data_IF_499330618104
#
_entry.id   IF_499330618104
#
_cell.length_a   1.000
_cell.length_b   1.000
_cell.length_c   1.000
_cell.angle_alpha   90.00
_cell.angle_beta   90.00
_cell.angle_gamma   90.00
#
_symmetry.space_group_name_H-M   'P 1'
#
loop_
_entity.id
_entity.type
_entity.pdbx_description
1 polymer ?
#
# COMPACT_ATOMS: atom_id res chain seq x y z
N UNK A 1 42.55 -5.86 31.74
CA UNK A 1 41.17 -5.29 31.28
C UNK A 1 41.15 -5.60 29.39
N UNK A 2 42.47 -5.63 29.15
CA UNK A 2 42.66 -6.28 26.88
C UNK A 2 41.97 -7.02 26.80
N UNK A 3 42.25 -8.40 27.49
CA UNK A 3 42.11 -9.56 26.77
C UNK A 3 40.33 -10.02 26.54
N UNK A 4 39.29 -9.05 27.47
CA UNK A 4 37.78 -9.99 27.55
C UNK A 4 37.50 -9.05 25.98
N UNK A 5 37.75 -7.33 25.84
CA UNK A 5 37.59 -6.35 24.45
C UNK A 5 37.69 -7.54 23.19
N UNK A 6 39.39 -8.23 22.82
CA UNK A 6 39.75 -8.90 22.22
C UNK A 6 38.57 -10.89 21.52
N UNK A 7 37.96 -11.18 22.78
CA UNK A 7 37.01 -12.03 22.87
C UNK A 7 35.51 -12.07 22.53
N UNK A 8 34.98 -10.46 23.05
CA UNK A 8 33.84 -10.08 22.45
C UNK A 8 34.34 -9.58 20.58
N UNK A 9 35.05 -8.84 20.27
CA UNK A 9 35.60 -8.36 18.99
C UNK A 9 35.24 -9.80 17.93
N UNK A 10 36.45 -10.95 18.69
CA UNK A 10 35.92 -12.59 17.85
C UNK A 10 34.64 -13.11 18.16
N UNK A 11 33.90 -13.38 18.93
CA UNK A 11 32.77 -13.64 18.46
C UNK A 11 31.77 -12.66 17.75
N UNK A 12 31.48 -11.23 18.00
CA UNK A 12 31.04 -10.36 17.07
C UNK A 12 31.36 -10.64 15.38
N UNK A 13 32.71 -11.43 15.04
CA UNK A 13 32.91 -11.62 13.73
C UNK A 13 32.81 -13.21 13.19
N UNK A 14 32.45 -14.32 14.58
CA UNK A 14 32.12 -15.22 14.17
C UNK A 14 30.88 -14.98 14.26
N UNK A 15 29.67 -14.43 14.90
CA UNK A 15 28.73 -14.46 14.37
C UNK A 15 28.08 -13.81 12.76
N UNK A 16 28.80 -12.57 12.72
CA UNK A 16 28.81 -12.10 11.43
C UNK A 16 28.81 -12.97 10.39
N UNK A 17 29.94 -13.96 10.34
CA UNK A 17 30.61 -14.61 9.36
C UNK A 17 29.75 -15.91 9.06
N UNK A 18 28.65 -16.50 10.64
CA UNK A 18 27.59 -17.49 10.68
C UNK A 18 26.53 -16.90 9.73
N UNK A 19 26.09 -15.56 9.94
CA UNK A 19 25.32 -15.01 9.58
C UNK A 19 25.35 -14.72 7.83
N UNK A 20 26.46 -14.52 7.98
CA UNK A 20 26.42 -14.23 6.12
C UNK A 20 26.38 -15.88 5.25
N UNK A 21 27.11 -16.74 6.09
CA UNK A 21 26.92 -18.19 5.44
C UNK A 21 25.49 -18.79 5.63
N UNK A 22 24.96 -18.14 6.64
CA UNK A 22 23.14 -18.30 6.35
C UNK A 22 22.38 -17.52 5.68
N UNK A 23 22.93 -16.53 5.21
CA UNK A 23 21.85 -15.36 3.96
C UNK A 23 22.72 -16.57 2.46
N UNK A 24 23.61 -17.08 2.72
CA UNK A 24 24.42 -17.37 1.30
C UNK A 24 23.60 -18.56 1.13
N UNK A 25 23.19 -19.36 2.16
CA UNK A 25 22.58 -20.79 2.20
C UNK A 25 21.18 -20.40 1.70
N UNK A 26 20.87 -19.08 2.64
CA UNK A 26 19.30 -19.28 1.88
C UNK A 26 18.82 -18.43 0.27
N UNK A 27 20.40 -17.58 -0.09
CA UNK A 27 19.96 -16.98 -1.33
C UNK A 27 20.31 -18.41 -2.13
N UNK A 28 21.15 -19.25 -2.05
CA UNK A 28 21.07 -20.78 -2.61
C UNK A 28 20.01 -21.33 -2.94
N UNK A 29 19.39 -21.45 -1.89
CA UNK A 29 18.43 -22.31 -1.98
C UNK A 29 17.22 -21.73 -2.06
N UNK A 30 17.19 -20.37 -2.93
CA UNK A 30 16.00 -19.42 -3.59
C UNK A 30 16.74 -19.60 -5.07
N UNK A 31 17.79 -20.21 -5.78
CA UNK A 31 18.01 -20.38 -7.10
C UNK A 31 17.31 -21.72 -7.59
N UNK A 32 16.62 -21.49 -8.20
CA UNK A 32 15.69 -22.66 -9.08
C UNK A 32 16.42 -23.97 -9.41
N UNK A 33 16.70 -25.28 -8.65
CA UNK A 33 17.39 -26.10 -9.48
C UNK A 33 16.75 -26.35 -10.44
N UNK A 34 17.49 -26.47 -11.88
CA UNK A 34 18.16 -27.21 -13.03
C UNK A 34 16.87 -26.21 -14.18
N UNK A 35 17.35 -25.01 -14.46
CA UNK A 35 17.04 -23.70 -15.01
C UNK A 35 18.37 -23.44 -15.86
N UNK A 36 18.20 -24.14 -17.11
CA UNK A 36 19.85 -23.31 -17.85
C UNK A 36 20.17 -22.39 -17.64
N UNK A 37 21.18 -21.76 -17.97
CA UNK A 37 21.98 -20.64 -17.69
C UNK A 37 21.27 -19.37 -18.03
N UNK A 38 20.75 -19.66 -19.31
CA UNK A 38 20.04 -18.71 -20.38
C UNK A 38 18.91 -17.77 -19.59
N UNK A 39 18.09 -18.57 -18.48
CA UNK A 39 17.71 -17.94 -17.70
C UNK A 39 17.92 -17.02 -16.42
N UNK A 40 19.29 -16.98 -16.65
CA UNK A 40 20.13 -16.39 -15.67
C UNK A 40 20.00 -14.44 -16.00
N UNK A 41 20.43 -14.71 -17.25
CA UNK A 41 20.73 -13.63 -18.19
C UNK A 41 19.68 -13.07 -19.00
N UNK A 42 18.25 -13.21 -18.64
CA UNK A 42 17.27 -12.26 -19.40
C UNK A 42 17.39 -10.54 -18.78
N UNK A 43 18.10 -10.00 -19.91
CA UNK A 43 17.82 -8.56 -19.41
C UNK A 43 17.03 -8.17 -19.89
N UNK A 44 16.29 -7.45 -18.53
CA UNK A 44 14.65 -6.41 -18.60
C UNK A 44 14.85 -5.43 -19.68
N UNK A 45 14.46 -5.94 -20.65
CA UNK A 45 14.45 -4.69 -22.12
C UNK A 45 13.39 -3.58 -21.78
N UNK A 46 12.48 -4.18 -20.77
CA UNK A 46 11.42 -3.33 -21.15
C UNK A 46 10.87 -2.46 -19.70
N UNK A 47 12.08 -2.50 -18.82
CA UNK A 47 12.42 -2.06 -17.83
C UNK A 47 11.27 -2.07 -16.86
N UNK A 48 10.45 -2.86 -16.86
CA UNK A 48 9.41 -3.13 -15.65
C UNK A 48 9.51 -3.80 -14.72
N UNK A 49 9.84 -4.91 -14.95
CA UNK A 49 11.05 -5.48 -13.20
C UNK A 49 11.72 -4.39 -12.93
N UNK A 50 12.83 -3.82 -13.12
CA UNK A 50 13.58 -2.57 -12.58
C UNK A 50 12.61 -1.63 -11.53
N UNK A 51 11.13 -1.09 -12.53
CA UNK A 51 9.71 -0.36 -12.00
C UNK A 51 8.88 -1.14 -10.77
N UNK A 52 9.35 -2.24 -10.74
CA UNK A 52 8.67 -3.39 -9.56
C UNK A 52 9.08 -3.32 -8.52
N UNK A 53 10.59 -3.17 -8.70
CA UNK A 53 11.53 -3.61 -7.85
C UNK A 53 11.80 -2.38 -7.38
N UNK A 54 12.05 -1.24 -7.48
CA UNK A 54 11.79 0.33 -7.17
C UNK A 54 10.57 0.89 -6.07
N UNK A 55 9.46 0.22 -6.93
CA UNK A 55 8.20 0.24 -6.21
C UNK A 55 8.43 -0.46 -5.21
N UNK A 56 8.57 -1.38 -4.89
CA UNK A 56 8.36 -1.89 -3.96
C UNK A 56 9.40 -1.64 -2.63
N UNK A 57 10.98 -1.54 -2.80
CA UNK A 57 11.54 -0.90 -1.91
C UNK A 57 11.33 0.42 -1.46
N UNK A 58 10.14 1.15 -2.41
CA UNK A 58 10.07 2.57 -1.69
C UNK A 58 8.71 2.44 -0.93
N UNK A 59 7.65 0.93 -0.87
CA UNK A 59 6.80 0.91 -0.72
C UNK A 59 7.66 0.26 1.13
N UNK A 60 8.06 -0.44 1.10
CA UNK A 60 9.11 -1.36 2.61
C UNK A 60 9.81 0.08 3.12
N UNK A 61 10.63 1.12 2.71
CA UNK A 61 10.94 1.63 2.98
C UNK A 61 9.76 2.62 3.62
N UNK A 62 8.78 3.32 3.23
CA UNK A 62 7.53 3.95 3.54
C UNK A 62 7.17 3.40 4.68
N UNK A 63 7.08 2.14 5.24
CA UNK A 63 6.23 0.84 5.87
C UNK A 63 7.45 1.22 6.90
N UNK A 64 8.46 1.38 6.86
CA UNK A 64 9.86 1.33 8.17
C UNK A 64 9.65 2.81 8.52
N UNK A 65 9.44 4.15 7.87
CA UNK A 65 9.63 5.36 7.88
C UNK A 65 8.21 5.67 9.02
N UNK A 66 6.53 4.93 7.85
CA UNK A 66 5.78 5.55 9.12
C UNK A 66 5.66 4.66 10.30
N UNK A 67 6.38 3.27 10.63
CA UNK A 67 6.41 2.45 11.72
C UNK A 67 7.50 2.73 12.68
N UNK A 68 8.48 3.90 12.25
CA UNK A 68 9.14 4.71 12.74
C UNK A 68 8.54 6.16 13.74
N UNK A 69 7.82 6.56 13.04
CA UNK A 69 6.31 7.58 13.64
C UNK A 69 5.65 7.37 14.31
N UNK A 70 5.25 6.48 14.43
CA UNK A 70 4.14 5.36 14.73
C UNK A 70 4.58 5.07 16.53
N UNK A 71 5.75 4.25 16.08
CA UNK A 71 6.75 4.32 17.56
C UNK A 71 6.58 5.59 18.40
N UNK A 72 7.68 6.61 17.51
CA UNK A 72 7.62 7.55 18.81
C UNK A 72 6.77 8.07 19.26
N UNK A 73 5.42 8.36 18.33
CA UNK A 73 4.12 8.77 19.16
C UNK A 73 3.72 8.22 20.14
N UNK A 74 3.86 6.64 20.14
CA UNK A 74 3.43 5.69 21.28
C UNK A 74 4.38 5.75 22.53
N UNK A 75 6.05 6.26 22.07
CA UNK A 75 6.72 6.53 23.02
C UNK A 75 6.64 7.47 24.37
N UNK A 76 5.79 8.74 23.11
CA UNK A 76 5.16 10.26 23.45
C UNK A 76 4.14 9.74 24.05
N UNK A 77 3.57 9.08 24.29
CA UNK A 77 2.34 8.97 25.01
C UNK A 77 2.46 7.57 25.95
N UNK A 78 3.49 7.24 26.18
CA UNK A 78 3.98 6.15 27.48
C UNK A 78 4.74 6.90 28.20
N UNK A 79 5.65 7.78 28.11
CA UNK A 79 6.08 9.04 28.51
C UNK A 79 5.24 10.01 29.14
N UNK A 80 4.37 10.39 28.89
CA UNK A 80 3.24 11.13 29.15
C UNK A 80 2.34 10.11 30.76
N UNK A 81 2.13 9.38 29.93
CA UNK A 81 0.96 8.13 30.98
C UNK A 81 1.82 7.56 31.88
N UNK A 82 3.15 7.70 32.09
CA UNK A 82 3.48 6.68 33.13
C UNK A 82 4.99 6.71 33.90
N UNK A 83 5.34 6.55 35.24
CA UNK A 83 6.19 7.00 36.02
C UNK A 83 7.66 6.67 35.48
N UNK A 84 8.62 6.93 35.65
CA UNK A 84 9.95 6.29 35.15
C UNK A 84 10.14 4.40 35.56
N UNK A 85 9.30 4.61 37.10
CA UNK A 85 9.22 3.37 37.56
C UNK A 85 8.55 2.11 36.68
N UNK A 86 7.21 2.69 36.30
CA UNK A 86 6.21 2.20 35.69
C UNK A 86 6.81 1.35 34.40
N UNK A 87 7.85 2.47 33.62
CA UNK A 87 8.06 1.88 32.12
C UNK A 87 9.00 1.13 32.29
N UNK A 88 9.96 1.46 33.58
CA UNK A 88 11.04 0.40 33.81
C UNK A 88 10.39 -1.23 33.69
N UNK A 89 8.86 -1.26 34.43
CA UNK A 89 8.40 -2.69 34.96
C UNK A 89 7.64 -2.90 33.86
N UNK A 90 6.94 -2.45 32.86
CA UNK A 90 6.79 -2.23 31.50
C UNK A 90 7.67 -3.13 30.59
N UNK A 91 8.74 -2.31 30.71
CA UNK A 91 9.96 -2.83 29.47
C UNK A 91 10.39 -4.39 30.13
N UNK A 92 11.02 -4.76 31.46
CA UNK A 92 10.62 -5.92 32.04
C UNK A 92 9.81 -6.73 31.86
N UNK A 93 8.72 -6.62 31.88
CA UNK A 93 7.58 -7.48 31.13
C UNK A 93 7.56 -7.64 29.75
N UNK A 94 7.96 -6.79 28.86
CA UNK A 94 7.75 -6.64 27.49
C UNK A 94 9.10 -7.68 26.70
N UNK A 95 10.03 -7.71 27.34
CA UNK A 95 11.41 -8.50 27.36
C UNK A 95 10.90 -9.63 27.74
N UNK A 96 10.60 -10.13 29.37
CA UNK A 96 9.56 -11.54 29.07
C UNK A 96 8.72 -12.13 28.54
N UNK A 97 8.12 -11.33 27.17
CA UNK A 97 6.99 -11.59 26.83
C UNK A 97 7.76 -12.18 25.30
N UNK A 98 8.96 -11.91 25.38
CA UNK A 98 9.68 -11.72 24.03
C UNK A 98 10.52 -12.94 24.07
N UNK A 99 11.01 -13.11 25.14
CA UNK A 99 11.61 -14.24 25.22
C UNK A 99 10.76 -15.96 25.20
N UNK A 100 9.51 -15.48 25.60
CA UNK A 100 8.15 -16.84 25.44
C UNK A 100 7.74 -16.99 23.92
N UNK A 101 7.81 -15.62 23.51
CA UNK A 101 7.53 -16.18 22.19
C UNK A 101 8.44 -16.74 21.46
N UNK A 102 9.69 -16.34 21.64
CA UNK A 102 10.81 -16.81 20.41
C UNK A 102 10.72 -18.67 20.48
N UNK A 103 10.13 -19.33 21.51
CA UNK A 103 10.07 -20.82 21.75
C UNK A 103 8.55 -21.24 21.17
N UNK A 104 7.74 -20.30 20.69
CA UNK A 104 6.31 -20.69 19.89
C UNK A 104 7.06 -20.57 18.56
N UNK A 105 7.46 -20.85 17.27
CA UNK A 105 7.82 -21.49 16.45
C UNK A 105 6.84 -22.44 15.89
N UNK A 106 6.20 -22.22 14.80
CA UNK A 106 5.32 -23.44 14.18
C UNK A 106 5.65 -24.91 14.77
N UNK A 107 5.14 -25.41 15.23
CA UNK A 107 5.26 -26.82 15.21
C UNK A 107 4.61 -27.01 14.07
N UNK A 108 5.30 -27.63 13.22
CA UNK A 108 5.22 -28.19 11.92
C UNK A 108 4.58 -29.54 12.28
N UNK A 109 3.18 -29.44 12.20
CA UNK A 109 2.38 -30.80 12.43
C UNK A 109 3.10 -31.80 11.13
N UNK A 110 4.39 -32.67 12.14
CA UNK A 110 4.85 -33.62 11.14
C UNK A 110 3.24 -34.84 10.99
N UNK A 111 2.72 -35.27 9.92
CA UNK A 111 1.88 -35.94 9.44
C UNK A 111 2.69 -37.11 10.09
N UNK A 112 2.06 -38.29 10.40
CA UNK A 112 2.62 -39.82 10.98
C UNK A 112 2.88 -40.15 9.24
N UNK A 113 4.22 -40.98 9.07
CA UNK A 113 3.71 -41.63 7.83
C UNK A 113 3.24 -42.75 7.46
N UNK A 114 2.18 -42.51 6.41
CA UNK A 114 1.07 -43.13 6.47
C UNK A 114 2.00 -44.64 6.22
N UNK A 115 1.44 -45.68 6.78
CA UNK A 115 1.97 -47.12 6.55
C UNK A 115 1.30 -47.81 5.19
N UNK A 116 2.00 -48.18 4.36
CA UNK A 116 1.44 -48.75 3.20
C UNK A 116 0.99 -50.45 3.28
N UNK A 117 1.12 -51.19 4.45
CA UNK A 117 1.30 -52.12 4.28
C UNK A 117 0.03 -53.03 5.10
N UNK A 118 -0.89 -52.05 5.61
CA UNK A 118 -1.78 -52.35 6.76
C UNK A 118 -2.97 -52.36 5.76
N UNK A 119 -3.40 -53.43 5.15
CA UNK A 119 -4.86 -54.09 4.23
C UNK A 119 -5.82 -54.20 5.53
N UNK A 120 -6.73 -53.83 4.82
CA UNK A 120 -8.35 -54.01 5.08
C UNK A 120 -8.08 -55.11 5.23
N UNK A 121 -9.38 -55.65 6.66
CA UNK A 121 -10.46 -56.39 5.96
C UNK A 121 -11.48 -55.86 6.87
N UNK A 122 -13.33 -55.98 6.53
CA UNK A 122 -14.18 -55.57 7.18
C UNK A 122 -15.01 -56.39 8.54
N UNK A 123 -15.51 -55.69 9.74
CA UNK A 123 -16.34 -55.61 10.16
C UNK A 123 -16.16 -56.91 11.07
N UNK A 124 -16.37 -56.79 12.65
CA UNK A 124 -17.26 -56.29 13.36
C UNK A 124 -16.98 -56.30 15.01
N UNK A 125 -18.21 -55.81 15.50
CA UNK A 125 -17.73 -55.35 17.53
C UNK A 125 -17.04 -56.22 17.69
N UNK A 126 -16.09 -56.58 19.20
CA UNK A 126 -16.25 -55.50 19.93
C UNK A 126 -15.45 -55.73 21.59
N UNK A 127 -15.63 -55.07 22.70
CA UNK A 127 -15.73 -54.05 23.53
C UNK A 127 -15.18 -53.37 24.66
N UNK A 128 -14.04 -52.19 24.85
CA UNK A 128 -14.03 -52.01 26.57
C UNK A 128 -13.07 -50.64 26.22
N UNK A 129 -13.17 -49.45 26.85
CA UNK A 129 -13.94 -49.05 27.95
C UNK A 129 -13.65 -47.51 28.65
N UNK A 130 -15.09 -46.92 28.59
CA UNK A 130 -14.39 -45.26 29.09
C UNK A 130 -13.70 -44.45 28.49
N UNK A 131 -14.11 -43.33 28.41
CA UNK A 131 -15.10 -42.29 29.43
C UNK A 131 -15.16 -40.84 28.59
N UNK A 132 -16.95 -40.37 28.38
CA UNK A 132 -16.59 -39.12 28.36
C UNK A 132 -16.74 -38.10 26.68
N UNK A 133 -17.60 -38.39 25.96
CA UNK A 133 -19.12 -37.87 26.05
C UNK A 133 -18.80 -36.28 26.46
N UNK A 134 -19.23 -35.21 25.63
CA UNK A 134 -20.50 -34.75 24.40
C UNK A 134 -19.64 -33.43 23.37
N UNK A 135 -20.13 -33.17 22.25
CA UNK A 135 -21.19 -33.60 21.29
C UNK A 135 -20.89 -32.72 19.97
N UNK A 136 -20.47 -33.29 18.71
CA UNK A 136 -20.46 -33.00 17.39
C UNK A 136 -22.27 -32.57 17.20
N UNK A 137 -22.82 -32.10 17.01
CA UNK A 137 -24.52 -31.68 15.94
C UNK A 137 -24.32 -32.67 14.90
N UNK A 138 -24.22 -33.41 14.17
CA UNK A 138 -24.60 -33.82 13.02
C UNK A 138 -25.61 -33.13 12.21
N UNK A 139 -25.43 -32.66 11.02
CA UNK A 139 -26.44 -31.74 9.93
C UNK A 139 -27.56 -32.74 9.71
N UNK A 140 -28.91 -33.14 9.98
CA UNK A 140 -29.79 -33.39 9.47
C UNK A 140 -29.87 -32.62 8.04
N UNK A 141 -29.99 -33.19 6.90
CA UNK A 141 -30.86 -32.42 5.70
C UNK A 141 -32.40 -32.50 5.71
N UNK A 142 -33.63 -31.82 6.24
CA UNK A 142 -34.44 -31.50 5.45
C UNK A 142 -35.27 -30.31 4.50
N UNK A 143 -36.04 -30.49 3.83
CA UNK A 143 -36.66 -29.86 2.92
C UNK A 143 -37.75 -29.59 3.28
N UNK A 144 -38.00 -28.32 3.35
CA UNK A 144 -39.92 -27.92 3.10
C UNK A 144 -40.18 -27.46 4.30
N UNK A 145 -41.04 -26.12 4.76
CA UNK A 145 -42.08 -26.07 6.04
C UNK A 145 -41.01 -24.70 6.46
N UNK A 146 -41.95 -23.50 6.35
CA UNK A 146 -42.33 -22.36 7.46
C UNK A 146 -43.45 -22.99 7.65
N UNK A 147 -43.12 -22.51 9.19
CA UNK A 147 -44.35 -22.33 10.40
C UNK A 147 -44.05 -20.75 11.23
N UNK A 148 -44.51 -20.27 11.25
CA UNK A 148 -44.59 -18.95 12.01
C UNK A 148 -44.89 -18.97 13.21
N UNK A 149 -44.74 -18.59 14.47
CA UNK A 149 -45.09 -18.51 15.59
C UNK A 149 -44.50 -19.53 16.80
N UNK A 150 -43.56 -19.44 17.58
CA UNK A 150 -43.47 -19.80 18.71
C UNK A 150 -42.90 -18.69 19.33
N UNK A 151 -42.59 -17.89 20.86
CA UNK A 151 -41.87 -16.70 21.80
C UNK A 151 -40.92 -16.92 22.13
N UNK A 152 -39.78 -15.94 21.72
CA UNK A 152 -39.53 -15.71 22.83
C UNK A 152 -38.94 -16.00 24.47
N UNK A 153 -37.88 -16.58 24.49
CA UNK A 153 -37.19 -16.63 26.28
C UNK A 153 -35.26 -17.08 25.90
N UNK A 154 -34.60 -15.59 25.00
CA UNK A 154 -33.32 -15.78 25.27
C UNK A 154 -32.74 -14.27 26.26
N UNK A 155 -32.94 -14.97 27.38
CA UNK A 155 -32.43 -14.04 28.30
C UNK A 155 -30.78 -14.53 28.82
N UNK A 156 -29.88 -13.61 28.95
CA UNK A 156 -28.96 -13.39 29.35
C UNK A 156 -27.80 -14.44 29.09
N UNK A 157 -26.43 -14.36 28.02
CA UNK A 157 -25.16 -14.58 27.92
C UNK A 157 -24.65 -14.03 26.70
N UNK A 158 -24.06 -12.90 26.88
CA UNK A 158 -23.28 -11.90 26.15
C UNK A 158 -21.70 -12.02 25.85
N UNK A 159 -21.07 -13.99 26.56
CA UNK A 159 -19.88 -14.02 26.04
C UNK A 159 -19.40 -15.72 25.47
N UNK A 160 -20.84 -15.93 24.88
CA UNK A 160 -20.24 -17.00 24.07
C UNK A 160 -20.25 -16.87 22.54
N UNK A 161 -20.90 -15.94 21.99
CA UNK A 161 -21.28 -15.93 20.29
C UNK A 161 -19.68 -15.77 19.96
N UNK A 162 -18.65 -16.98 19.91
CA UNK A 162 -17.65 -16.82 18.55
C UNK A 162 -17.87 -16.00 17.55
N UNK A 163 -17.39 -15.42 16.86
CA UNK A 163 -17.80 -14.08 15.98
C UNK A 163 -17.35 -15.05 14.97
N UNK A 164 -18.09 -15.80 13.81
CA UNK A 164 -17.54 -16.32 12.61
C UNK A 164 -17.11 -15.15 12.13
N UNK A 165 -16.24 -15.83 10.85
CA UNK A 165 -14.87 -14.40 10.45
C UNK A 165 -15.95 -13.62 9.44
N UNK A 166 -16.99 -13.94 9.10
CA UNK A 166 -18.19 -12.81 8.28
C UNK A 166 -18.05 -11.54 8.95
N UNK A 167 -17.97 -11.71 10.31
CA UNK A 167 -18.12 -10.42 10.83
C UNK A 167 -16.59 -8.73 10.48
N UNK A 168 -15.85 -9.31 10.34
CA UNK A 168 -14.26 -9.20 10.24
C UNK A 168 -14.81 -8.22 8.48
N UNK A 169 -16.00 -8.30 7.67
CA UNK A 169 -16.48 -7.62 6.66
C UNK A 169 -17.00 -6.22 7.06
N UNK A 170 -17.45 -6.49 8.01
CA UNK A 170 -18.46 -5.26 8.43
C UNK A 170 -17.90 -3.94 8.23
N UNK A 171 -17.60 -3.28 7.34
CA UNK A 171 -16.68 -1.73 7.63
C UNK A 171 -17.96 -0.89 8.30
N UNK A 172 -17.21 -0.04 9.00
CA UNK A 172 -18.53 0.31 10.54
C UNK A 172 -19.25 1.71 9.23
N UNK A 173 -20.32 1.76 9.86
CA UNK A 173 -21.31 2.61 8.54
C UNK A 173 -20.33 3.78 8.80
N UNK A 174 -19.75 4.14 7.78
CA UNK A 174 -19.20 5.88 7.54
C UNK A 174 -19.83 7.13 8.09
N UNK A 175 -19.10 7.89 9.08
CA UNK A 175 -19.68 8.77 9.88
C UNK A 175 -21.03 9.31 8.85
N UNK A 176 -21.90 9.46 9.75
CA UNK A 176 -23.20 10.29 8.34
C UNK A 176 -22.54 11.29 8.29
N UNK A 177 -22.73 11.74 6.89
CA UNK A 177 -22.35 12.78 6.35
C UNK A 177 -23.64 13.57 6.89
N UNK A 178 -22.80 15.38 6.22
CA UNK A 178 -24.39 16.45 5.95
C UNK A 178 -25.25 15.83 5.02
N UNK A 179 -25.78 14.63 4.70
CA UNK A 179 -26.80 14.09 3.32
C UNK A 179 -28.24 14.94 3.04
N UNK A 180 -28.25 15.64 2.08
CA UNK A 180 -29.51 16.04 1.65
C UNK A 180 -31.03 14.79 1.09
N UNK A 181 -31.89 14.74 1.72
CA UNK A 181 -32.65 13.81 1.16
C UNK A 181 -33.31 13.96 0.19
N UNK A 182 -33.25 15.46 -0.25
CA UNK A 182 -33.93 16.01 -2.05
C UNK A 182 -33.53 17.43 -2.03
N UNK A 183 -32.27 16.54 -2.95
CA UNK A 183 -31.43 18.08 -3.71
C UNK A 183 -32.71 19.23 -3.92
N UNK A 184 -32.33 20.38 -3.50
CA UNK A 184 -33.58 21.39 -3.84
C UNK A 184 -32.58 21.76 -5.56
N UNK A 185 -33.44 22.10 -6.37
CA UNK A 185 -33.28 22.36 -8.06
C UNK A 185 -32.62 23.91 -7.69
N UNK A 186 -31.82 23.66 -9.31
CA UNK A 186 -30.76 25.24 -9.05
C UNK A 186 -31.88 26.48 -9.35
N UNK A 187 -32.31 27.32 -9.73
CA UNK A 187 -32.97 28.48 -10.03
C UNK A 187 -33.12 28.41 -11.35
N UNK A 188 -32.43 28.55 -12.00
CA UNK A 188 -31.71 28.40 -13.50
C UNK A 188 -32.92 26.65 -14.23
N UNK A 189 -33.20 26.00 -13.12
CA UNK A 189 -34.09 24.99 -13.54
C UNK A 189 -35.16 24.96 -13.41
N UNK A 190 -35.95 26.04 -12.75
CA UNK A 190 -37.33 26.40 -12.43
C UNK A 190 -37.78 26.82 -14.07
N UNK A 191 -39.55 26.49 -14.55
CA UNK A 191 -39.65 27.05 -15.58
C UNK A 191 -40.11 28.19 -15.90
N UNK A 192 -39.84 29.08 -15.15
CA UNK A 192 -39.96 30.39 -15.74
C UNK A 192 -38.53 31.15 -14.56
N UNK A 193 -37.47 30.83 -14.92
CA UNK A 193 -35.84 31.64 -14.36
C UNK A 193 -35.96 32.49 -14.57
N UNK A 194 -35.23 33.25 -13.63
CA UNK A 194 -34.48 34.55 -13.54
C UNK A 194 -33.67 34.03 -14.89
N UNK A 195 -33.09 34.99 -15.11
CA UNK A 195 -32.05 35.66 -16.86
C UNK A 195 -31.16 35.25 -16.41
N UNK A 196 -30.36 35.83 -15.18
CA UNK A 196 -28.72 35.62 -15.15
C UNK A 196 -28.59 34.14 -14.72
N UNK A 197 -29.90 33.71 -13.83
CA UNK A 197 -29.60 32.49 -13.15
C UNK A 197 -30.19 31.20 -14.57
N UNK A 198 -30.60 31.47 -15.69
CA UNK A 198 -30.54 30.60 -16.51
C UNK A 198 -29.76 30.29 -17.66
N UNK A 199 -29.02 31.61 -17.69
CA UNK A 199 -27.93 31.93 -18.51
C UNK A 199 -26.54 31.10 -17.86
N UNK A 200 -26.29 31.04 -16.40
CA UNK A 200 -25.68 30.83 -15.77
C UNK A 200 -25.68 29.18 -16.14
N UNK A 201 -26.98 28.49 -15.87
CA UNK A 201 -27.09 26.61 -15.72
C UNK A 201 -26.56 26.46 -17.38
N UNK A 202 -27.01 27.20 -18.26
CA UNK A 202 -27.12 27.11 -19.71
C UNK A 202 -25.48 26.89 -20.04
N UNK A 203 -24.47 27.93 -19.20
CA UNK A 203 -23.28 27.95 -19.57
C UNK A 203 -22.72 26.55 -19.07
N UNK A 204 -23.19 26.44 -17.28
CA UNK A 204 -22.58 25.10 -16.74
C UNK A 204 -23.05 23.97 -18.01
N UNK A 205 -24.31 23.89 -18.28
CA UNK A 205 -24.70 22.28 -18.70
C UNK A 205 -23.56 22.40 -20.08
N UNK A 206 -23.45 23.42 -20.96
CA UNK A 206 -22.74 23.59 -22.86
C UNK A 206 -21.72 23.47 -22.07
N UNK A 207 -20.44 23.50 -20.34
CA UNK A 207 -19.54 23.33 -20.08
C UNK A 207 -19.18 21.95 -20.01
N UNK A 208 -19.69 21.08 -19.47
CA UNK A 208 -20.25 19.72 -19.34
C UNK A 208 -20.36 18.73 -20.82
N UNK A 209 -20.97 19.14 -21.48
CA UNK A 209 -21.45 18.49 -22.73
C UNK A 209 -20.27 18.98 -23.69
N UNK A 210 -19.19 20.03 -23.47
CA UNK A 210 -17.86 20.36 -24.53
C UNK A 210 -17.11 19.27 -24.13
N UNK A 211 -16.82 19.44 -22.45
CA UNK A 211 -15.85 18.57 -21.98
C UNK A 211 -15.88 17.19 -22.14
N UNK A 212 -17.28 16.29 -22.59
CA UNK A 212 -17.99 15.74 -23.00
C UNK A 212 -17.96 15.28 -24.66
N UNK A 213 -17.80 16.42 -25.12
CA UNK A 213 -17.08 16.17 -26.72
C UNK A 213 -16.04 16.02 -26.51
N UNK A 214 -14.93 16.67 -25.75
CA UNK A 214 -13.77 16.71 -26.20
C UNK A 214 -12.43 15.41 -25.83
N UNK A 215 -13.40 14.54 -24.74
CA UNK A 215 -13.39 13.30 -24.06
C UNK A 215 -13.70 12.23 -25.18
N UNK A 216 -14.79 12.34 -26.31
CA UNK A 216 -15.25 11.75 -27.30
C UNK A 216 -14.52 11.77 -28.34
N UNK A 217 -13.85 12.75 -28.63
CA UNK A 217 -13.02 13.08 -30.05
C UNK A 217 -11.57 12.77 -29.99
N UNK A 218 -11.63 12.70 -28.34
CA UNK A 218 -10.18 12.12 -28.24
C UNK A 218 -10.32 10.69 -28.45
N UNK A 219 -10.97 10.17 -28.23
CA UNK A 219 -11.65 8.69 -28.11
C UNK A 219 -11.53 8.04 -29.93
N UNK A 220 -11.94 8.79 -30.58
CA UNK A 220 -12.57 9.23 -31.75
C UNK A 220 -10.96 9.49 -32.74
N UNK A 221 -10.67 10.42 -32.25
CA UNK A 221 -9.29 11.08 -33.27
C UNK A 221 -8.57 9.38 -33.28
N UNK A 222 -7.99 9.19 -34.55
CA UNK A 222 -6.94 8.14 -34.45
C UNK A 222 -5.65 8.74 -33.50
N UNK A 223 -5.15 7.63 -33.33
CA UNK A 223 -3.97 8.07 -32.06
C UNK A 223 -2.79 8.95 -32.92
N UNK A 224 -3.06 10.40 -32.74
CA UNK A 224 -2.57 11.03 -33.92
C UNK A 224 -0.65 11.09 -33.00
N UNK A 225 -0.58 10.81 -34.14
CA UNK A 225 1.59 10.32 -34.33
C UNK A 225 2.13 10.54 -32.76
N UNK A 226 2.29 9.67 -32.41
CA UNK A 226 3.00 9.07 -30.83
C UNK A 226 4.17 10.51 -31.00
N UNK A 227 4.45 11.10 -29.91
CA UNK A 227 5.78 12.60 -30.35
C UNK A 227 6.81 11.78 -30.70
N UNK A 228 7.44 12.62 -31.50
CA UNK A 228 8.82 12.22 -32.37
C UNK A 228 9.72 11.80 -31.03
N UNK A 229 10.06 11.95 -29.88
CA UNK A 229 10.56 11.42 -28.52
C UNK A 229 10.28 9.71 -28.55
N UNK A 230 8.87 9.49 -28.81
CA UNK A 230 7.94 8.17 -28.38
C UNK A 230 8.58 7.11 -30.13
N UNK A 231 8.75 7.90 -31.21
CA UNK A 231 8.88 7.37 -32.51
C UNK A 231 10.51 7.03 -32.30
N UNK A 232 11.71 7.80 -31.97
CA UNK A 232 12.87 7.62 -31.91
C UNK A 232 13.44 6.94 -30.96
N UNK A 233 12.48 5.75 -29.84
CA UNK A 233 12.64 5.44 -28.68
C UNK A 233 11.98 3.59 -29.57
N UNK A 234 11.30 3.77 -30.49
CA UNK A 234 10.44 2.61 -30.58
C UNK A 234 10.98 1.87 -32.34
N UNK A 235 11.72 2.95 -33.33
CA UNK A 235 12.95 3.05 -34.58
C UNK A 235 14.04 3.35 -33.46
N UNK A 236 14.65 2.03 -33.21
CA UNK A 236 16.18 2.41 -32.52
C UNK A 236 17.33 2.92 -33.23
N UNK A 237 17.43 3.83 -33.47
CA UNK A 237 18.42 4.86 -33.79
C UNK A 237 20.04 4.68 -32.98
N UNK A 238 20.19 3.73 -32.91
CA UNK A 238 22.22 3.16 -32.61
C UNK A 238 22.83 4.88 -32.70
N UNK A 239 22.41 5.51 -32.19
CA UNK A 239 23.55 6.66 -32.12
C UNK A 239 25.20 5.99 -31.17
N UNK A 240 25.33 5.25 -32.26
CA UNK A 240 27.52 4.89 -32.17
C UNK A 240 27.91 6.49 -31.57
N UNK A 241 28.14 6.88 -29.90
CA UNK A 241 28.93 7.92 -29.64
C UNK A 241 30.16 6.82 -29.76
N UNK A 242 31.48 7.22 -30.78
CA UNK A 242 32.40 7.17 -30.50
C UNK A 242 33.06 8.41 -29.27
N UNK A 243 34.23 7.03 -28.24
CA UNK A 243 35.42 8.08 -27.71
C UNK A 243 35.11 9.54 -27.30
N UNK A 244 35.59 9.09 -25.88
CA UNK A 244 36.36 9.69 -25.23
C UNK A 244 37.32 9.35 -24.44
N UNK A 245 38.66 8.83 -25.06
CA UNK A 245 39.31 8.69 -24.12
C UNK A 245 40.00 9.82 -23.27
N UNK A 246 39.97 9.02 -21.49
CA UNK A 246 40.62 10.57 -20.52
C UNK A 246 41.69 9.35 -19.60
N UNK A 247 42.52 9.70 -20.36
CA UNK A 247 44.18 8.87 -19.59
C UNK A 247 44.07 9.70 -18.22
N UNK A 248 43.82 8.83 -17.74
CA UNK A 248 44.29 9.35 -16.45
C UNK A 248 45.24 8.27 -15.85
N UNK A 249 46.40 8.78 -15.83
CA UNK A 249 47.51 8.57 -14.60
C UNK A 249 47.19 8.15 -13.64
N UNK A 250 46.46 6.78 -13.27
CA UNK A 250 47.01 6.08 -11.73
C UNK A 250 48.32 6.27 -11.57
N UNK A 251 49.06 7.09 -10.95
CA UNK A 251 50.16 6.89 -10.36
C UNK A 251 50.53 5.93 -9.17
N UNK A 252 49.86 4.70 -9.26
CA UNK A 252 50.07 4.20 -8.69
C UNK A 252 51.17 3.91 -7.68
N UNK A 253 51.31 3.85 -6.33
CA UNK A 253 52.33 4.31 -5.26
C UNK A 253 53.36 3.38 -5.76
N UNK A 254 54.25 3.77 -6.27
CA UNK A 254 55.78 2.89 -6.93
C UNK A 254 56.67 2.63 -5.81
N UNK A 255 56.47 1.53 -5.02
CA UNK A 255 57.10 1.24 -3.60
C UNK A 255 58.69 1.23 -3.94
N UNK A 256 59.35 2.63 -3.77
CA UNK A 256 60.57 3.02 -4.12
C UNK A 256 61.00 2.49 -3.08
N UNK A 257 61.60 1.13 -2.92
CA UNK A 257 62.61 0.23 -1.44
C UNK A 257 63.81 1.51 -0.98
N UNK A 258 62.74 1.94 -0.24
CA UNK A 258 63.60 2.86 0.63
C UNK A 258 65.06 2.33 1.39
N UNK A 259 65.88 2.72 0.93
CA UNK A 259 67.30 2.10 1.19
C UNK A 259 67.35 2.82 2.96
N UNK A 260 67.70 2.20 3.80
CA UNK A 260 67.44 1.93 5.46
C UNK A 260 69.25 2.49 5.33
N UNK A 261 69.09 4.28 5.48
CA UNK A 261 70.01 4.68 5.96
C UNK A 261 70.41 4.82 7.27
N UNK A 262 71.45 5.04 7.49
CA UNK A 262 72.71 3.77 8.58
C UNK A 262 71.52 4.55 9.60
N UNK A 263 72.05 3.73 11.16
CA UNK A 263 71.12 3.88 12.57
C UNK A 263 71.06 5.18 12.79
N UNK A 264 70.03 6.29 12.89
CA UNK A 264 69.85 7.14 12.99
C UNK A 264 69.61 7.72 14.69
N UNK A 265 70.99 8.56 15.05
CA UNK A 265 71.90 8.83 16.12
C UNK A 265 70.63 9.11 17.29
N UNK A 266 71.05 9.55 18.04
CA UNK A 266 70.60 10.03 19.40
C UNK A 266 69.50 10.81 19.17
N UNK A 267 70.50 12.36 18.42
CA UNK A 267 70.06 13.72 18.61
C UNK A 267 68.87 13.40 17.48
N UNK A 268 69.03 12.70 16.43
CA UNK A 268 68.17 13.00 14.88
C UNK A 268 66.52 12.22 15.05
N UNK A 269 67.00 10.88 16.58
CA UNK A 269 65.42 10.31 16.92
C UNK A 269 64.66 11.60 17.97
N UNK A 270 65.63 12.39 18.71
CA UNK A 270 64.91 13.17 19.98
C UNK A 270 64.48 14.16 18.76
N UNK A 271 65.23 14.82 17.37
CA UNK A 271 64.31 15.78 16.89
C UNK A 271 63.31 15.39 16.09
N UNK A 272 63.34 14.16 15.45
CA UNK A 272 62.10 13.32 15.09
C UNK A 272 60.73 12.89 16.24
N UNK A 273 61.13 12.81 17.38
CA UNK A 273 59.93 13.39 18.36
C UNK A 273 59.27 14.27 18.88
N UNK A 274 60.12 15.51 18.77
CA UNK A 274 59.55 16.42 19.12
C UNK A 274 59.04 16.94 17.75
N UNK A 275 59.16 16.78 16.41
CA UNK A 275 58.51 16.90 15.57
C UNK A 275 56.83 15.98 15.11
N UNK A 276 57.11 14.70 15.30
CA UNK A 276 55.77 13.80 15.67
C UNK A 276 55.25 14.82 17.11
N UNK A 277 55.34 14.94 17.87
CA UNK A 277 54.35 15.38 19.18
C UNK A 277 53.73 17.09 18.29
N UNK A 278 55.00 17.94 17.89
CA UNK A 278 54.07 19.00 17.22
C UNK A 278 53.43 18.79 16.08
N UNK A 279 53.56 18.12 15.59
CA UNK A 279 52.74 16.98 14.02
C UNK A 279 51.12 16.96 14.38
N UNK A 280 51.49 16.11 16.28
CA UNK A 280 50.30 15.67 16.33
C UNK A 280 49.15 17.02 17.43
N UNK A 281 49.89 17.98 17.90
CA UNK A 281 49.14 18.53 18.42
C UNK A 281 48.64 19.04 17.19
N UNK A 282 49.46 20.03 16.26
CA UNK A 282 48.59 20.71 15.37
C UNK A 282 47.42 19.88 14.49
N UNK A 283 47.51 18.54 14.56
CA UNK A 283 46.18 17.76 14.13
C UNK A 283 45.31 17.96 15.05
N UNK A 284 45.43 17.56 16.33
CA UNK A 284 44.18 17.76 17.27
C UNK A 284 43.99 19.30 17.53
N UNK A 285 44.41 20.32 17.57
CA UNK A 285 43.93 21.46 16.97
C UNK A 285 42.96 21.68 15.40
N UNK A 286 43.67 20.75 15.13
CA UNK A 286 42.64 21.16 13.60
C UNK A 286 41.16 20.03 13.99
N UNK A 287 41.20 19.23 14.70
CA UNK A 287 40.14 18.09 14.31
C UNK A 287 39.28 18.81 15.98
N UNK A 288 39.67 19.60 16.69
CA UNK A 288 39.03 20.57 18.07
C UNK A 288 38.43 21.48 17.14
N UNK A 289 38.80 22.27 15.85
CA UNK A 289 38.38 23.08 15.06
C UNK A 289 37.16 22.87 14.38
N UNK A 290 37.69 21.61 13.69
CA UNK A 290 36.27 20.65 12.94
C UNK A 290 35.15 20.27 14.20
N UNK A 291 35.38 19.93 15.37
CA UNK A 291 34.55 19.80 16.10
C UNK A 291 33.74 20.70 16.35
N UNK A 292 34.22 21.54 16.18
CA UNK A 292 33.43 23.23 17.04
C UNK A 292 32.62 23.72 15.58
N UNK A 293 33.08 23.80 14.27
CA UNK A 293 32.31 23.81 13.17
C UNK A 293 31.43 23.18 13.25
N UNK A 294 31.79 21.42 13.36
CA UNK A 294 29.92 20.84 12.83
C UNK A 294 28.87 21.25 14.49
N UNK A 295 28.95 21.68 15.51
CA UNK A 295 28.57 21.90 16.35
C UNK A 295 27.58 23.74 15.93
N UNK A 296 28.22 24.20 15.49
CA UNK A 296 27.54 25.50 15.00
C UNK A 296 26.99 25.72 13.40
N UNK A 297 26.89 24.42 12.82
CA UNK A 297 26.40 23.63 11.68
C UNK A 297 24.94 22.84 12.50
N UNK A 298 25.20 22.30 13.13
CA UNK A 298 24.46 21.48 14.04
C UNK A 298 23.11 22.32 14.64
N UNK A 299 23.69 23.56 14.92
CA UNK A 299 22.89 24.59 15.33
C UNK A 299 22.02 25.89 13.76
N UNK A 300 22.48 25.73 12.97
CA UNK A 300 21.92 26.39 11.90
C UNK A 300 21.12 25.03 11.43
N UNK A 301 21.00 24.14 11.12
CA UNK A 301 20.43 22.60 10.68
C UNK A 301 19.13 22.53 11.57
N UNK A 302 19.57 22.59 12.87
CA UNK A 302 18.23 22.82 14.42
C UNK A 302 17.16 23.64 13.74
N UNK A 303 17.81 24.81 13.22
CA UNK A 303 17.09 26.26 13.11
C UNK A 303 15.99 25.71 11.79
N UNK A 304 16.90 25.56 10.38
CA UNK A 304 16.31 24.94 9.48
C UNK A 304 15.10 24.12 9.29
N UNK A 305 15.54 22.82 10.30
CA UNK A 305 14.53 21.77 10.45
C UNK A 305 13.02 22.25 11.58
N UNK A 306 13.70 23.03 12.30
CA UNK A 306 12.18 24.02 13.24
C UNK A 306 11.33 24.35 11.78
N UNK A 307 12.04 25.17 11.20
CA UNK A 307 11.30 26.12 10.07
C UNK A 307 9.97 25.24 9.50
N UNK A 308 11.11 24.38 8.65
CA UNK A 308 10.44 23.16 7.92
C UNK A 308 9.22 22.79 8.80
N UNK A 309 9.54 22.00 9.84
CA UNK A 309 8.40 21.64 11.00
C UNK A 309 7.16 22.58 10.91
N UNK A 310 7.51 23.86 11.10
CA UNK A 310 6.53 25.06 11.02
C UNK A 310 5.75 25.51 9.58
N UNK A 311 6.41 25.00 8.68
CA UNK A 311 5.64 25.39 7.61
C UNK A 311 4.97 24.39 7.08
N UNK A 312 5.18 22.75 7.71
CA UNK A 312 5.05 21.64 7.05
C UNK A 312 3.60 21.43 8.53
N UNK A 313 3.45 21.97 9.21
CA UNK A 313 2.44 21.82 10.51
C UNK A 313 1.40 23.49 9.73
N UNK A 314 1.58 24.39 9.17
CA UNK A 314 0.47 25.55 8.77
C UNK A 314 0.25 24.59 7.30
N UNK A 315 0.72 24.02 6.32
CA UNK A 315 0.32 23.57 5.21
C UNK A 315 -0.87 22.24 6.10
N UNK A 316 -0.45 21.74 7.15
CA UNK A 316 -1.42 20.34 7.30
C UNK A 316 -2.54 20.89 8.21
N UNK A 317 -2.60 22.03 8.73
CA UNK A 317 -3.72 23.34 9.26
C UNK A 317 -4.64 23.94 8.19
N UNK A 318 -4.53 24.00 7.32
CA UNK A 318 -5.15 24.59 5.40
C UNK A 318 -6.02 23.28 5.36
N UNK A 319 -4.67 22.29 4.87
CA UNK A 319 -5.05 21.22 4.63
C UNK A 319 -6.75 20.10 5.68
N UNK A 320 -6.52 20.34 6.38
CA UNK A 320 -7.39 19.98 7.32
C UNK A 320 -9.01 20.82 7.38
N UNK A 321 -8.96 22.42 7.18
CA UNK A 321 -9.76 23.65 7.73
C UNK A 321 -10.34 23.29 5.95
N UNK A 322 -9.73 23.18 4.87
CA UNK A 322 -10.35 22.98 3.19
C UNK A 322 -11.07 21.54 3.54
N UNK A 323 -10.61 20.15 4.11
CA UNK A 323 -11.07 19.09 4.06
C UNK A 323 -12.10 19.15 5.20
N UNK A 324 -12.32 19.99 6.23
CA UNK A 324 -13.58 20.72 7.56
C UNK A 324 -14.52 21.27 6.75
N UNK A 325 -14.33 22.06 5.59
CA UNK A 325 -14.91 22.86 4.78
C UNK A 325 -16.01 22.11 3.82
N UNK A 326 -15.30 21.30 3.10
CA UNK A 326 -15.64 19.75 1.95
C UNK A 326 -16.41 18.62 3.17
N UNK A 327 -16.45 18.17 4.40
CA UNK A 327 -17.39 17.72 5.28
C UNK A 327 -18.34 18.70 6.00
N UNK A 328 -18.82 19.87 5.78
CA UNK A 328 -19.36 20.82 6.28
C UNK A 328 -20.56 20.74 4.72
N UNK A 329 -19.95 21.02 3.84
CA UNK A 329 -20.84 21.05 2.57
C UNK A 329 -21.50 19.62 2.55
N UNK A 330 -23.33 20.26 2.32
CA UNK A 330 -23.85 19.37 2.14
C UNK A 330 -23.79 18.30 0.94
N UNK A 331 -23.45 17.01 1.37
CA UNK A 331 -23.71 15.96 0.35
C UNK A 331 -25.14 15.43 -0.66
N UNK A 332 -25.35 15.50 -1.73
CA UNK A 332 -26.24 15.27 -3.03
C UNK A 332 -26.78 16.55 -2.82
N UNK A 333 -26.33 18.15 -3.11
CA UNK A 333 -27.08 18.66 -3.77
C UNK A 333 -26.98 19.18 -4.81
N UNK A 334 -25.29 19.24 -5.63
CA UNK A 334 -25.11 18.97 -7.49
C UNK A 334 -25.01 18.07 -7.69
N UNK A 335 -25.38 16.85 -7.44
CA UNK A 335 -25.24 15.55 -7.92
C UNK A 335 -24.72 15.13 -8.94
N UNK A 336 -25.65 16.00 -10.03
CA UNK A 336 -25.63 15.83 -11.74
C UNK A 336 -24.13 16.30 -11.91
N UNK A 337 -23.88 17.53 -11.36
CA UNK A 337 -22.07 18.34 -11.94
C UNK A 337 -21.23 17.50 -11.27
N UNK A 338 -21.22 17.15 -9.87
CA UNK A 338 -20.44 16.09 -9.42
C UNK A 338 -20.34 14.57 -9.73
N UNK A 339 -21.33 13.85 -10.58
CA UNK A 339 -21.36 12.68 -11.58
C UNK A 339 -20.16 12.92 -12.76
N UNK A 340 -20.64 14.54 -13.75
CA UNK A 340 -20.02 15.03 -14.48
C UNK A 340 -18.48 14.93 -14.56
N UNK A 341 -17.92 15.57 -13.62
CA UNK A 341 -16.63 16.03 -12.58
C UNK A 341 -16.13 14.78 -12.51
N UNK A 342 -16.82 13.84 -11.97
CA UNK A 342 -16.14 12.29 -11.64
C UNK A 342 -16.11 11.47 -12.95
N UNK A 343 -17.25 11.28 -13.76
CA UNK A 343 -17.30 10.31 -14.72
C UNK A 343 -18.12 11.03 -16.49
N UNK A 344 -17.80 12.11 -16.56
CA UNK A 344 -17.93 12.92 -17.53
C UNK A 344 -18.65 11.60 -19.31
N UNK A 345 -17.63 10.97 -19.34
CA UNK A 345 -18.66 9.95 -20.50
C UNK A 345 -20.09 9.46 -19.72
N UNK A 346 -20.04 9.02 -18.82
CA UNK A 346 -21.66 8.31 -18.38
C UNK A 346 -22.55 9.08 -17.51
N UNK A 347 -22.10 10.48 -16.95
CA UNK A 347 -22.77 11.09 -16.87
C UNK A 347 -23.89 11.50 -17.49
N UNK A 348 -25.13 12.12 -16.41
CA UNK A 348 -26.13 12.84 -17.35
C UNK A 348 -26.06 13.90 -17.92
N UNK A 349 -26.97 14.32 -19.26
CA UNK A 349 -26.96 15.46 -19.53
C UNK A 349 -27.66 16.31 -18.32
N UNK A 350 -27.03 17.49 -18.05
CA UNK A 350 -28.16 18.46 -16.94
C UNK A 350 -29.15 18.74 -17.80
N UNK A 351 -30.42 18.62 -16.94
CA UNK A 351 -31.71 19.12 -17.44
C UNK A 351 -31.82 20.67 -17.03
N UNK A 352 -31.98 21.29 -18.46
CA UNK A 352 -32.21 22.88 -18.20
C UNK A 352 -33.06 22.68 -20.06
N UNK A 353 -33.87 23.81 -19.76
CA UNK A 353 -35.00 24.33 -20.19
C UNK A 353 -33.91 25.30 -21.64
N UNK A 354 -34.51 24.70 -22.99
CA UNK A 354 -33.62 25.96 -23.83
C UNK A 354 -34.43 27.48 -23.91
N UNK A 355 -33.84 28.30 -24.34
CA UNK A 355 -34.15 29.47 -24.17
C UNK A 355 -35.60 29.88 -25.20
N UNK A 356 -36.14 28.94 -26.12
CA UNK A 356 -37.11 28.71 -27.01
C UNK A 356 -38.32 28.01 -25.84
N UNK A 357 -37.97 27.29 -24.88
CA UNK A 357 -38.98 26.49 -23.92
C UNK A 357 -39.30 26.97 -22.88
N UNK A 358 -38.37 27.92 -22.69
CA UNK A 358 -39.00 28.31 -21.09
C UNK A 358 -40.31 29.72 -21.25
N UNK A 359 -41.29 30.06 -19.96
CA UNK A 359 -41.82 30.73 -19.94
C UNK A 359 -43.37 30.44 -20.62
N UNK A 360 -43.71 29.51 -20.82
CA UNK A 360 -45.32 28.85 -21.27
C UNK A 360 -45.23 27.95 -20.55
N UNK A 361 -46.18 27.23 -19.85
CA UNK A 361 -46.57 26.16 -19.34
C UNK A 361 -47.23 25.28 -20.59
N UNK A 362 -47.67 25.63 -21.59
CA UNK A 362 -47.96 24.72 -22.96
C UNK A 362 -46.91 23.98 -23.65
N UNK A 363 -45.64 25.03 -23.46
CA UNK A 363 -43.96 24.86 -24.16
C UNK A 363 -43.53 23.92 -22.99
N UNK A 364 -43.71 23.86 -21.83
CA UNK A 364 -42.74 23.14 -20.51
C UNK A 364 -43.05 21.69 -21.48
N UNK A 365 -41.98 21.51 -21.85
CA UNK A 365 -41.89 19.77 -22.06
C UNK A 365 -40.96 19.46 -20.51
N UNK A 366 -41.39 18.84 -20.20
CA UNK A 366 -40.62 17.65 -19.35
C UNK A 366 -39.12 17.41 -19.55
N UNK A 367 -38.54 18.02 -18.57
CA UNK A 367 -36.66 17.81 -19.47
C UNK A 367 -36.47 16.54 -19.77
N UNK A 368 -36.09 16.29 -20.79
CA UNK A 368 -35.73 14.76 -21.44
C UNK A 368 -34.87 13.95 -21.17
N UNK A 369 -35.09 13.69 -19.69
CA UNK A 369 -34.05 12.69 -18.80
C UNK A 369 -34.76 11.76 -18.47
N UNK A 370 -33.39 10.36 -18.09
CA UNK A 370 -34.11 9.38 -17.31
C UNK A 370 -34.38 9.95 -16.30
N UNK A 371 -35.44 9.40 -16.36
CA UNK A 371 -36.36 9.88 -15.64
C UNK A 371 -36.45 9.44 -13.98
N UNK A 372 -37.50 10.21 -13.15
CA UNK A 372 -37.59 10.28 -11.71
C UNK A 372 -36.51 8.97 -10.90
N UNK A 373 -36.63 7.86 -11.65
CA UNK A 373 -36.15 6.16 -10.67
C UNK A 373 -34.52 6.34 -11.18
N UNK A 374 -34.13 6.92 -12.19
CA UNK A 374 -32.66 6.97 -11.82
C UNK A 374 -31.84 7.86 -11.24
N UNK A 375 -32.99 9.12 -11.37
CA UNK A 375 -32.42 10.41 -9.49
C UNK A 375 -32.79 9.75 -8.62
N UNK A 376 -33.54 9.30 -8.59
CA UNK A 376 -33.48 8.34 -6.88
C UNK A 376 -32.03 7.24 -6.92
N UNK A 377 -31.63 7.05 -7.61
CA UNK A 377 -30.30 6.04 -8.01
C UNK A 377 -28.92 6.81 -7.60
N UNK A 378 -29.14 7.48 -8.27
CA UNK A 378 -28.08 8.88 -8.25
C UNK A 378 -27.69 9.43 -6.85
N UNK A 379 -29.30 9.75 -6.57
CA UNK A 379 -29.13 10.42 -5.22
C UNK A 379 -28.76 8.89 -3.67
N UNK A 380 -29.04 7.79 -4.12
CA UNK A 380 -28.67 6.65 -3.01
C UNK A 380 -27.04 6.69 -3.63
N UNK A 381 -26.45 6.39 -4.58
CA UNK A 381 -25.01 6.32 -5.10
C UNK A 381 -24.16 7.34 -3.98
N UNK A 382 -24.85 8.99 -4.64
CA UNK A 382 -23.89 10.10 -3.91
C UNK A 382 -23.77 9.52 -2.51
N UNK A 383 -25.10 9.20 -1.42
CA UNK A 383 -25.44 8.77 -0.27
C UNK A 383 -24.47 7.94 0.20
N UNK A 384 -23.54 7.01 -0.84
CA UNK A 384 -23.10 5.84 -0.51
C UNK A 384 -23.99 4.70 0.09
N UNK A 385 -25.58 5.04 0.06
CA UNK A 385 -26.18 3.98 0.27
C UNK A 385 -26.91 2.80 -0.88
N UNK A 386 -26.03 3.00 -2.01
CA UNK A 386 -26.24 2.24 -3.18
C UNK A 386 -24.67 1.95 -3.72
N UNK A 387 -24.00 0.74 -4.17
CA UNK A 387 -23.38 0.38 -5.19
C UNK A 387 -23.09 0.29 -6.27
N UNK A 388 -22.50 1.48 -7.50
CA UNK A 388 -23.10 1.25 -9.01
C UNK A 388 -22.47 -0.23 -9.22
N UNK A 389 -23.01 -1.55 -9.44
CA UNK A 389 -22.82 -1.91 -10.06
C UNK A 389 -23.33 -1.99 -11.71
N UNK A 390 -22.25 -2.79 -11.94
CA UNK A 390 -21.94 -3.28 -13.51
C UNK A 390 -23.34 -4.35 -13.53
N UNK A 391 -24.29 -4.30 -14.44
CA UNK A 391 -24.82 -5.70 -14.60
C UNK A 391 -23.93 -6.51 -15.26
N UNK A 392 -23.81 -7.76 -14.53
CA UNK A 392 -22.62 -8.87 -15.06
C UNK A 392 -23.44 -8.94 -16.40
N UNK A 393 -22.28 -9.06 -17.32
CA UNK A 393 -22.72 -10.05 -18.31
C UNK A 393 -22.16 -11.46 -17.77
N UNK A 394 -23.22 -11.97 -17.99
CA UNK A 394 -22.95 -13.64 -17.18
C UNK A 394 -22.46 -14.35 -18.22
N UNK A 395 -20.76 -14.62 -17.38
CA UNK A 395 -19.99 -15.35 -18.00
C UNK A 395 -20.56 -16.19 -18.24
N UNK A 396 -20.89 -17.19 -19.60
CA UNK A 396 -20.90 -18.36 -20.19
C UNK A 396 -20.04 -19.26 -19.26
N UNK A 397 -20.32 -20.11 -17.95
CA UNK A 397 -19.49 -21.15 -17.59
C UNK A 397 -19.07 -22.05 -18.51
N UNK A 398 -18.16 -22.94 -18.89
CA UNK A 398 -18.18 -24.00 -19.68
C UNK A 398 -19.05 -25.01 -20.17
N UNK A 399 -19.95 -24.80 -20.58
CA UNK A 399 -20.95 -26.00 -20.55
C UNK A 399 -19.79 -27.49 -20.97
N UNK A 400 -19.91 -28.15 -19.43
CA UNK A 400 -18.93 -29.58 -19.94
C UNK A 400 -19.28 -30.16 -20.93
N UNK A 401 -18.41 -30.98 -21.90
CA UNK A 401 -18.98 -31.57 -23.27
C UNK A 401 -20.04 -32.60 -23.21
N UNK A 402 -21.45 -31.98 -23.48
CA UNK A 402 -22.17 -33.46 -23.56
C UNK A 402 -21.31 -34.65 -24.03
N UNK A 403 -21.39 -35.47 -23.63
CA UNK A 403 -20.64 -37.08 -23.99
C UNK A 403 -22.14 -37.11 -24.87
N UNK A 404 -22.12 -37.20 -26.28
CA UNK A 404 -23.08 -38.06 -27.11
C UNK A 404 -23.15 -39.73 -26.52
N UNK A 405 -24.54 -39.95 -26.21
CA UNK A 405 -24.67 -41.49 -26.29
C UNK A 405 -24.91 -42.40 -27.40
N UNK A 406 -23.61 -42.51 -27.50
CA UNK A 406 -24.07 -43.61 -28.65
C UNK A 406 -24.47 -44.83 -28.73
N UNK A 407 -25.66 -44.78 -29.79
CA UNK A 407 -26.97 -45.32 -29.73
C UNK A 407 -26.84 -45.90 -30.98
N UNK A 408 -26.14 -46.21 -31.72
CA UNK A 408 -25.48 -46.26 -33.48
C UNK A 408 -24.67 -47.18 -33.43
N UNK A 409 -24.73 -48.50 -32.69
CA UNK A 409 -24.07 -49.77 -33.04
C UNK A 409 -24.70 -51.03 -32.62
N UNK A 410 -24.79 -51.66 -33.65
CA UNK A 410 -25.59 -52.98 -33.52
C UNK A 410 -27.25 -52.64 -34.36
N UNK A 411 -26.87 -52.21 -35.79
CA UNK A 411 -27.54 -53.03 -36.83
C UNK A 411 -26.92 -53.32 -37.80
N UNK A 412 -26.77 -54.78 -38.03
CA UNK A 412 -25.92 -55.43 -39.39
C UNK A 412 -26.63 -56.39 -39.26
#
# INVERSE_FOLDING_TARGET
MGKTKKRAASRMKEQRDSEIEAVAAQVEAQLPAGGADDALFVLDTDGQGLKKRRKKMAAEEKKLVAGGVVLSQNVKKALKAHSAEELVKIAVKGRKSLERKGRQGHAIKKEKPHDLWDAAPASTAGTNKNKNKKKQQQKLVTRGGIVPGTHISEVLNPKLTTRTEVEKFRREPKKKKNIVTVAPAHAGQSYNPDFEAHQDMLGMAVAVENRRKEVKDEEKAPVMELSEKTKSILVGEDYESEESDSDGEEDGPVNKVVRRDGKKTKAQRNKQKKHKQLVLLQQQKKEEKQKLNQLTELKKNKREVLAKVKEADARNKEIKELKAEEEKKPIGVNVDFEDAEKNIKRAKTIPVALSDEVGSLRKARSPAGAGALHDTVLRLESRNMLERRKVGQGKKKMQGKLKGRNRFQAIL
#
